data_IF_876052824859
#
_entry.id   IF_876052824859
#
_cell.length_a   1.000
_cell.length_b   1.000
_cell.length_c   1.000
_cell.angle_alpha   90.00
_cell.angle_beta   90.00
_cell.angle_gamma   90.00
#
_symmetry.space_group_name_H-M   'P 1'
#
loop_
_entity.id
_entity.type
_entity.pdbx_description
1 polymer ?
#
# COMPACT_ATOMS: atom_id res chain seq x y z
N UNK A 1 -2.63 2.87 1.99
CA UNK A 1 -2.86 3.92 1.40
C UNK A 1 -2.33 3.47 0.30
N UNK A 2 -3.27 3.37 -0.97
CA UNK A 2 -2.61 3.08 -2.30
C UNK A 2 -2.92 4.64 -3.29
N UNK A 3 -1.82 4.85 -3.82
CA UNK A 3 -1.83 6.31 -4.82
C UNK A 3 -1.83 5.51 -5.83
N UNK A 4 -1.88 6.23 -7.39
CA UNK A 4 -2.10 6.01 -8.56
C UNK A 4 -0.54 4.88 -8.88
N UNK A 5 0.05 5.53 -8.27
CA UNK A 5 1.60 4.60 -8.98
C UNK A 5 2.53 4.33 -7.28
N UNK A 6 1.94 4.17 -6.09
CA UNK A 6 2.91 3.71 -5.13
C UNK A 6 1.94 3.12 -4.08
N UNK A 7 1.97 2.01 -2.68
CA UNK A 7 1.76 1.86 -1.57
C UNK A 7 2.55 2.05 -0.69
N UNK A 8 1.70 2.83 0.02
CA UNK A 8 2.30 3.44 1.50
C UNK A 8 1.37 1.90 2.41
N UNK A 9 2.28 1.20 2.84
CA UNK A 9 1.77 0.44 4.25
C UNK A 9 2.10 0.73 5.69
N UNK A 10 1.65 0.67 6.54
CA UNK A 10 2.71 0.21 7.77
C UNK A 10 1.95 -0.99 8.54
N UNK A 11 2.70 -1.76 8.43
CA UNK A 11 2.74 -3.38 8.83
C UNK A 11 3.36 -4.17 10.29
N UNK A 12 2.21 -4.02 11.03
CA UNK A 12 2.86 -4.83 12.46
C UNK A 12 2.94 -6.47 12.44
N UNK A 13 4.21 -7.19 12.49
CA UNK A 13 4.39 -8.80 11.94
C UNK A 13 5.30 -9.20 12.45
N UNK A 14 5.20 -10.54 13.43
CA UNK A 14 6.29 -11.46 13.62
C UNK A 14 7.01 -11.78 12.81
N UNK A 15 6.91 -11.67 11.57
CA UNK A 15 7.46 -12.18 10.14
C UNK A 15 8.82 -11.24 9.85
N UNK A 16 9.98 -11.63 9.44
CA UNK A 16 11.00 -10.81 8.71
C UNK A 16 10.64 -9.95 7.59
N UNK A 17 10.86 -9.04 7.35
CA UNK A 17 10.22 -7.75 6.28
C UNK A 17 10.73 -8.63 5.50
N UNK A 18 11.53 -9.42 4.64
CA UNK A 18 11.61 -10.04 3.47
C UNK A 18 10.18 -10.66 3.37
N UNK A 19 9.89 -11.58 4.07
CA UNK A 19 8.80 -12.47 4.06
C UNK A 19 7.68 -11.66 3.79
N UNK A 20 7.51 -10.47 4.45
CA UNK A 20 6.16 -9.87 4.28
C UNK A 20 6.03 -9.05 3.04
N UNK A 21 6.95 -8.57 2.68
CA UNK A 21 7.53 -8.30 0.99
C UNK A 21 7.18 -9.32 0.27
N UNK A 22 7.74 -10.63 0.09
CA UNK A 22 7.18 -11.49 -0.47
C UNK A 22 5.60 -11.97 -0.74
N UNK A 23 4.99 -11.83 0.80
CA UNK A 23 3.56 -12.20 0.99
C UNK A 23 2.87 -10.72 -0.19
N UNK A 24 3.17 -9.54 0.33
CA UNK A 24 2.56 -8.34 -0.07
C UNK A 24 2.76 -7.76 -1.74
N UNK A 25 4.09 -8.53 -1.91
CA UNK A 25 4.55 -7.77 -3.39
C UNK A 25 4.09 -9.10 -4.68
N UNK A 26 4.35 -10.10 -3.82
CA UNK A 26 4.27 -11.10 -4.21
C UNK A 26 2.97 -11.80 -4.98
N UNK A 27 1.95 -12.09 -4.07
CA UNK A 27 0.69 -12.54 -4.12
C UNK A 27 -0.64 -11.13 -4.81
N UNK A 28 -0.25 -10.25 -4.57
CA UNK A 28 -1.06 -8.61 -4.94
C UNK A 28 -0.27 -8.91 -6.36
N UNK A 29 0.86 -8.70 -6.68
CA UNK A 29 1.39 -8.76 -8.02
C UNK A 29 1.24 -9.91 -8.59
N UNK A 30 0.93 -10.86 -8.08
CA UNK A 30 0.38 -12.15 -8.95
C UNK A 30 -0.94 -11.97 -9.47
N UNK A 31 -1.75 -11.35 -8.24
CA UNK A 31 -3.29 -11.63 -8.13
C UNK A 31 -3.47 -10.54 -9.24
N UNK A 32 -3.22 -9.24 -9.18
CA UNK A 32 -3.40 -7.94 -9.94
C UNK A 32 -2.77 -8.55 -11.57
N UNK A 33 -2.31 -9.29 -12.32
CA UNK A 33 -1.94 -9.43 -13.34
C UNK A 33 -2.66 -10.36 -13.95
N UNK A 34 -2.97 -11.21 -13.46
CA UNK A 34 -3.86 -12.07 -13.45
C UNK A 34 -5.08 -11.57 -13.82
N UNK A 35 -5.84 -10.97 -13.10
CA UNK A 35 -7.17 -9.85 -13.10
C UNK A 35 -7.35 -9.91 -14.55
N UNK A 36 -6.23 -8.34 -15.09
CA UNK A 36 -5.70 -8.08 -16.06
C UNK A 36 -5.68 -8.35 -16.97
N UNK A 37 -5.43 -9.40 -17.56
CA UNK A 37 -5.34 -10.55 -18.54
C UNK A 37 -6.72 -11.55 -18.68
N UNK A 38 -7.02 -11.71 -17.46
CA UNK A 38 -8.22 -12.17 -17.25
C UNK A 38 -9.79 -11.36 -17.95
N UNK A 39 -9.81 -10.47 -17.43
CA UNK A 39 -10.78 -9.62 -17.39
C UNK A 39 -10.37 -8.73 -19.30
N UNK A 40 -8.98 -8.94 -19.98
CA UNK A 40 -8.22 -8.41 -21.33
C UNK A 40 -8.13 -7.09 -21.35
N UNK A 41 -7.67 -6.72 -19.87
CA UNK A 41 -6.77 -5.07 -19.93
C UNK A 41 -5.58 -5.08 -20.67
N UNK A 42 -5.90 -5.05 -21.81
CA UNK A 42 -4.97 -4.97 -22.17
C UNK A 42 -3.70 -3.93 -22.36
N UNK A 43 -4.57 -2.52 -22.65
CA UNK A 43 -3.56 -1.15 -22.48
C UNK A 43 -2.86 -0.90 -20.93
N UNK A 44 -3.34 -1.75 -19.59
CA UNK A 44 -3.50 -1.99 -18.60
C UNK A 44 -2.07 -2.61 -18.57
N UNK A 45 -2.44 -4.00 -19.05
CA UNK A 45 -1.04 -4.73 -18.81
C UNK A 45 0.14 -4.68 -19.35
N UNK A 46 0.08 -4.12 -20.64
CA UNK A 46 0.99 -2.95 -21.61
C UNK A 46 2.16 -2.41 -20.65
N UNK A 47 1.39 -1.45 -19.84
CA UNK A 47 2.33 -0.44 -18.81
C UNK A 47 3.07 -1.46 -17.80
N UNK A 48 2.88 -2.77 -17.38
CA UNK A 48 3.68 -3.81 -16.57
C UNK A 48 4.39 -4.64 -16.85
N UNK A 49 4.78 -4.38 -18.59
CA UNK A 49 5.51 -4.82 -19.28
C UNK A 49 6.88 -4.14 -18.80
N UNK A 50 8.31 -5.37 -18.49
CA UNK A 50 9.35 -4.71 -18.54
C UNK A 50 10.17 -5.00 -19.93
N UNK A 51 11.07 -4.01 -20.04
CA UNK A 51 12.19 -4.12 -21.40
C UNK A 51 13.02 -5.40 -21.01
N UNK A 52 12.66 -6.13 -22.83
CA UNK A 52 12.76 -7.53 -22.42
C UNK A 52 14.59 -7.37 -22.58
N UNK A 53 14.92 -8.24 -21.73
CA UNK A 53 16.17 -8.87 -21.49
C UNK A 53 16.16 -9.18 -20.17
N UNK A 54 16.57 -11.01 -19.86
CA UNK A 54 17.31 -11.79 -19.06
C UNK A 54 16.32 -12.55 -18.18
N UNK A 55 15.04 -12.16 -18.31
CA UNK A 55 14.25 -12.77 -17.54
C UNK A 55 12.97 -13.55 -17.52
N UNK A 56 12.63 -14.66 -17.20
CA UNK A 56 11.69 -15.29 -16.96
C UNK A 56 10.00 -14.94 -16.92
N UNK A 57 10.04 -13.77 -16.33
CA UNK A 57 8.31 -13.33 -16.10
C UNK A 57 8.40 -11.60 -16.97
N UNK A 58 7.53 -11.74 -18.09
CA UNK A 58 7.30 -10.56 -19.40
C UNK A 58 6.56 -9.53 -18.21
N UNK A 59 5.72 -9.53 -17.34
CA UNK A 59 4.86 -8.61 -16.68
C UNK A 59 5.38 -8.46 -14.82
N UNK A 60 5.24 -6.94 -14.55
CA UNK A 60 5.64 -7.18 -12.79
C UNK A 60 5.19 -5.67 -12.71
N UNK A 61 4.10 -5.86 -11.33
CA UNK A 61 3.27 -4.92 -10.95
C UNK A 61 4.35 -3.99 -10.14
N UNK A 62 5.21 -4.39 -9.11
CA UNK A 62 6.21 -3.77 -8.10
C UNK A 62 7.22 -3.80 -8.89
N UNK A 63 8.27 -2.41 -8.43
CA UNK A 63 9.63 -2.19 -8.65
C UNK A 63 10.07 -3.45 -7.87
N UNK A 64 11.59 -3.39 -8.09
CA UNK A 64 12.89 -4.01 -7.62
C UNK A 64 12.75 -3.78 -6.18
N UNK A 65 13.02 -2.98 -5.71
CA UNK A 65 13.52 -2.01 -4.61
C UNK A 65 12.56 -1.22 -3.86
N UNK A 66 11.83 -2.30 -3.15
CA UNK A 66 10.86 -1.65 -2.55
C UNK A 66 11.73 -0.83 -1.04
N UNK A 67 10.74 0.49 -0.80
CA UNK A 67 11.51 1.10 0.57
C UNK A 67 10.83 0.66 1.48
N UNK A 68 11.62 -0.47 2.27
CA UNK A 68 11.38 -0.76 3.37
C UNK A 68 12.03 0.30 4.52
N UNK A 69 10.94 0.27 5.49
CA UNK A 69 11.67 1.16 7.25
C UNK A 69 11.00 1.00 8.29
N UNK A 70 12.45 0.18 8.68
CA UNK A 70 11.98 -0.41 10.17
C UNK A 70 11.37 0.58 10.88
N UNK A 71 10.04 0.76 11.92
CA UNK A 71 9.95 1.61 12.77
C UNK A 71 9.89 1.28 14.36
N UNK A 72 10.17 1.54 15.18
CA UNK A 72 10.71 0.80 16.47
C UNK A 72 9.88 1.70 17.90
N UNK A 73 9.81 2.82 17.35
CA UNK A 73 9.16 3.74 18.28
C UNK A 73 7.94 4.30 18.09
N UNK A 74 6.87 4.71 19.16
CA UNK A 74 5.15 5.47 18.66
C UNK A 74 5.44 6.53 18.39
N UNK A 75 5.95 7.27 18.38
CA UNK A 75 6.40 9.10 17.73
C UNK A 75 6.70 8.46 16.29
N UNK A 76 7.70 7.66 15.94
CA UNK A 76 7.85 7.44 14.75
C UNK A 76 6.73 6.81 13.78
N UNK A 77 5.81 5.44 14.26
CA UNK A 77 4.73 5.16 13.83
C UNK A 77 3.83 6.63 13.55
N UNK A 78 3.59 6.97 14.59
CA UNK A 78 2.64 8.03 14.24
C UNK A 78 2.54 9.03 13.44
N UNK A 79 4.78 9.46 13.18
CA UNK A 79 5.00 10.43 12.19
C UNK A 79 4.95 9.64 10.95
N UNK A 80 4.88 8.44 10.48
CA UNK A 80 4.32 7.64 8.88
C UNK A 80 3.35 7.50 8.55
N UNK A 81 2.57 7.36 10.16
CA UNK A 81 1.41 6.99 9.19
C UNK A 81 0.53 8.77 8.87
N UNK A 82 0.60 9.81 9.78
CA UNK A 82 0.50 10.99 9.74
C UNK A 82 1.06 11.77 8.02
N UNK A 83 2.54 11.16 7.62
CA UNK A 83 3.00 11.20 6.75
C UNK A 83 1.82 10.72 5.82
N UNK A 84 1.72 9.24 5.50
CA UNK A 84 1.03 8.79 4.55
C UNK A 84 -0.29 9.12 4.20
N UNK A 85 -0.65 9.72 5.29
CA UNK A 85 -2.33 10.25 5.49
C UNK A 85 -2.45 11.36 4.68
N UNK A 86 -1.52 12.21 4.67
CA UNK A 86 -1.22 13.35 4.22
C UNK A 86 -0.60 13.30 2.82
N UNK A 87 -0.38 12.52 2.53
CA UNK A 87 0.46 12.69 1.14
C UNK A 87 -0.60 12.61 0.15
N UNK A 88 -2.01 12.31 -0.59
CA UNK A 88 -2.58 12.60 -1.33
C UNK A 88 -2.79 14.28 -1.28
N UNK A 89 -3.28 14.78 -0.13
CA UNK A 89 -3.08 16.48 -0.39
C UNK A 89 -1.81 17.46 -0.05
N UNK A 90 -0.65 16.67 -0.23
CA UNK A 90 0.73 17.00 -0.90
C UNK A 90 0.80 17.24 -2.08
N UNK A 91 0.23 16.19 -2.94
CA UNK A 91 0.65 15.60 -4.10
C UNK A 91 -0.93 16.25 -4.87
N UNK A 92 -1.78 17.11 -4.39
CA UNK A 92 -2.86 18.29 -4.81
C UNK A 92 -3.51 17.13 -5.37
N UNK A 93 -3.99 15.75 -5.12
CA UNK A 93 -5.29 15.01 -5.33
C UNK A 93 -6.15 15.25 -4.65
N UNK A 94 -6.36 15.90 -3.62
CA UNK A 94 -7.52 16.23 -2.91
C UNK A 94 -7.12 17.36 -1.88
N UNK A 95 -8.32 18.42 -1.29
CA UNK A 95 -8.24 19.33 -0.20
C UNK A 95 -7.71 18.80 1.29
N UNK A 96 -8.54 18.05 1.27
CA UNK A 96 -8.82 17.34 2.75
C UNK A 96 -8.02 15.75 2.80
N UNK A 97 -7.20 15.05 3.65
CA UNK A 97 -6.51 13.96 3.58
C UNK A 97 -8.03 12.80 3.32
N UNK A 98 -9.35 12.97 4.50
CA UNK A 98 -10.38 11.78 4.42
C UNK A 98 -11.28 12.03 3.14
N UNK A 99 -10.64 13.40 2.22
CA UNK A 99 -11.34 12.64 1.05
C UNK A 99 -10.93 11.91 -0.19
N UNK A 100 -9.45 11.51 0.30
CA UNK A 100 -8.82 10.49 -0.69
C UNK A 100 -9.52 8.93 -0.31
N UNK A 101 -10.59 8.65 -0.61
CA UNK A 101 -10.91 6.98 -1.46
C UNK A 101 -10.15 5.98 -0.70
N UNK A 102 -8.67 6.15 -1.18
CA UNK A 102 -7.83 4.59 -1.21
C UNK A 102 -7.11 5.32 -0.42
N UNK A 103 -7.47 5.68 0.94
CA UNK A 103 -6.65 5.90 2.20
C UNK A 103 -7.40 5.18 3.46
N UNK A 104 -6.76 4.86 4.40
CA UNK A 104 -7.34 4.43 5.82
C UNK A 104 -7.75 5.25 6.77
N UNK A 105 -7.14 6.73 6.70
CA UNK A 105 -7.66 7.61 7.16
C UNK A 105 -8.54 7.82 8.40
N UNK A 106 -9.77 7.36 7.58
CA UNK A 106 -11.19 7.47 8.16
C UNK A 106 -11.13 6.64 8.94
N UNK A 107 -10.62 5.35 9.22
CA UNK A 107 -10.56 4.65 10.22
C UNK A 107 -10.09 5.45 11.29
N UNK A 108 -8.27 5.90 11.09
CA UNK A 108 -7.92 6.24 12.50
C UNK A 108 -9.35 7.94 12.99
N UNK A 109 -9.34 8.26 12.14
CA UNK A 109 -10.87 9.20 12.48
C UNK A 109 -12.04 8.64 13.18
N UNK A 110 -12.75 7.11 13.08
CA UNK A 110 -13.81 6.79 13.57
C UNK A 110 -14.50 7.11 12.69
N UNK A 111 -14.54 7.52 11.38
CA UNK A 111 -16.00 8.01 10.50
C UNK A 111 -15.35 7.04 9.22
N UNK A 112 -15.24 5.37 9.54
CA UNK A 112 -15.09 4.29 8.08
C UNK A 112 -16.40 4.49 7.33
N UNK A 113 -16.62 4.52 6.06
CA UNK A 113 -17.65 4.47 5.29
C UNK A 113 -18.05 3.01 5.01
N UNK A 114 -19.49 2.86 4.60
CA UNK A 114 -20.35 1.37 4.86
C UNK A 114 -19.58 0.82 4.04
N UNK A 115 -18.71 1.65 2.69
CA UNK A 115 -18.06 0.58 1.63
C UNK A 115 -16.76 0.67 2.08
N UNK A 116 -16.25 0.99 3.22
CA UNK A 116 -14.42 1.76 3.43
C UNK A 116 -13.63 0.43 2.56
N UNK A 117 -12.56 1.40 1.59
CA UNK A 117 -12.26 -0.05 0.87
C UNK A 117 -11.18 -0.26 1.47
N UNK A 118 -10.42 0.13 2.66
CA UNK A 118 -9.07 -0.18 3.38
C UNK A 118 -9.81 -0.37 4.60
N UNK A 119 -9.77 -1.31 5.45
CA UNK A 119 -10.10 -1.36 6.69
C UNK A 119 -8.91 -1.57 7.11
N UNK A 120 -8.27 -1.40 8.47
CA UNK A 120 -7.19 -1.62 9.55
C UNK A 120 -7.43 -2.12 10.80
N UNK A 121 -6.53 -3.14 10.94
CA UNK A 121 -6.17 -3.20 12.74
C UNK A 121 -6.08 -2.50 13.70
N UNK A 122 -6.39 -0.87 13.21
CA UNK A 122 -6.09 0.41 14.77
C UNK A 122 -6.31 -0.23 16.25
N UNK A 123 -7.43 -0.73 16.38
CA UNK A 123 -7.67 -1.40 17.39
C UNK A 123 -6.76 -2.37 17.92
N UNK A 124 -6.47 -2.95 17.47
CA UNK A 124 -5.22 -4.16 18.09
C UNK A 124 -3.20 -3.46 18.29
N UNK A 125 -3.43 -2.11 17.77
CA UNK A 125 -2.23 -1.43 18.21
C UNK A 125 -1.84 -1.71 19.69
N UNK A 126 -1.02 -1.95 20.43
CA UNK A 126 -0.80 -2.35 21.81
C UNK A 126 -0.06 -0.81 22.21
N UNK A 127 -0.34 0.27 22.25
CA UNK A 127 0.24 1.47 23.04
C UNK A 127 0.78 1.25 24.17
N UNK A 128 2.05 1.76 24.58
CA UNK A 128 2.33 2.15 25.86
C UNK A 128 2.11 2.91 26.62
N UNK A 129 1.67 2.72 28.01
CA UNK A 129 0.86 3.82 28.41
C UNK A 129 1.64 4.51 29.18
N UNK A 130 1.51 5.94 28.91
CA UNK A 130 2.73 7.06 29.21
C UNK A 130 2.72 7.25 31.15
#
# INVERSE_FOLDING_TARGET
MITPDHLHALIGSHKDPSDVLRYVNGISGRRTINFLREAGYESSLQKLRHATGLRKHKYSLWNHHPNLKLISTENGFMEKANYIHQNPVRAGLVERAEDYRWSSIRCWLRKPLDDEPLLVDIDQIEWHKS
#
